data_IF_090912493210
#
_entry.id   IF_090912493210
#
_cell.length_a   1.000
_cell.length_b   1.000
_cell.length_c   1.000
_cell.angle_alpha   90.00
_cell.angle_beta   90.00
_cell.angle_gamma   90.00
#
_symmetry.space_group_name_H-M   'P 1'
#
loop_
_entity.id
_entity.type
_entity.pdbx_description
1 polymer ?
#
# COMPACT_ATOMS: atom_id res chain seq x y z
N UNK A 1 -2.87 5.19 -7.79
CA UNK A 1 -2.56 3.68 -6.84
C UNK A 1 -2.87 3.71 -5.57
N UNK A 2 -3.92 2.52 -5.18
CA UNK A 2 -4.18 2.21 -3.83
C UNK A 2 -3.26 1.62 -3.03
N UNK A 3 -2.83 1.35 -1.62
CA UNK A 3 -2.11 0.68 -0.25
C UNK A 3 -2.99 -1.07 -1.42
N UNK A 4 -3.84 -1.32 -1.01
CA UNK A 4 -4.54 -2.73 -1.97
C UNK A 4 -3.94 -3.23 -3.55
N UNK A 5 -3.68 -2.07 -3.91
CA UNK A 5 -2.98 -2.16 -5.47
C UNK A 5 -1.47 -2.50 -5.20
N UNK A 6 -0.91 -1.75 -4.40
CA UNK A 6 0.47 -1.80 -4.58
C UNK A 6 0.92 -2.72 -3.27
N UNK A 7 0.30 -3.47 -2.83
CA UNK A 7 0.58 -4.59 -2.02
C UNK A 7 0.42 -5.66 -3.14
N UNK A 8 -0.59 -5.70 -3.61
CA UNK A 8 -1.10 -7.21 -4.74
C UNK A 8 0.08 -6.46 -5.86
N UNK A 9 0.55 -5.60 -6.56
CA UNK A 9 1.56 -5.50 -7.32
C UNK A 9 2.97 -5.99 -6.62
N UNK A 10 3.66 -5.85 -5.43
CA UNK A 10 4.42 -5.78 -4.97
C UNK A 10 5.14 -7.30 -3.92
N UNK A 11 3.75 -8.03 -4.02
CA UNK A 11 3.91 -9.19 -3.01
C UNK A 11 2.75 -10.16 -3.61
N UNK A 12 2.25 -9.76 -4.45
CA UNK A 12 1.00 -10.72 -5.37
C UNK A 12 -0.14 -11.48 -4.68
N UNK A 13 -0.73 -10.47 -3.44
CA UNK A 13 -1.44 -11.43 -2.44
C UNK A 13 -2.53 -10.49 -3.24
N UNK A 14 -3.87 -11.12 -2.25
CA UNK A 14 -5.34 -11.15 -3.39
C UNK A 14 -5.85 -10.25 -1.81
N UNK A 15 -5.90 -8.69 -2.23
CA UNK A 15 -6.76 -8.28 -1.06
C UNK A 15 -7.77 -7.55 -1.38
N UNK A 16 -8.40 -9.13 -1.73
CA UNK A 16 -10.14 -8.44 -2.43
C UNK A 16 -10.97 -8.90 -1.04
N UNK A 17 -10.74 -9.58 0.05
CA UNK A 17 -11.23 -10.62 0.92
C UNK A 17 -11.13 -10.05 2.15
N UNK A 18 -10.10 -9.16 2.83
CA UNK A 18 -9.29 -9.13 3.50
C UNK A 18 -10.08 -7.67 4.05
N UNK A 19 -10.50 -6.97 5.30
CA UNK A 19 -10.61 -6.12 6.04
C UNK A 19 -9.20 -4.86 6.25
N UNK A 20 -9.57 -3.51 5.03
CA UNK A 20 -8.23 -2.66 5.13
C UNK A 20 -7.93 -2.17 6.22
N UNK A 21 -8.18 -2.68 7.17
CA UNK A 21 -7.53 -2.17 8.65
C UNK A 21 -6.58 -3.44 8.70
N UNK A 22 -6.85 -4.58 8.85
CA UNK A 22 -6.01 -5.85 8.93
C UNK A 22 -4.86 -5.30 8.37
N UNK A 23 -5.32 -5.47 6.84
CA UNK A 23 -4.05 -4.73 5.91
C UNK A 23 -2.99 -3.81 6.34
N UNK A 24 -3.75 -3.26 7.38
CA UNK A 24 -2.71 -1.94 7.54
C UNK A 24 -2.07 -1.95 8.40
N UNK A 25 -2.33 -2.63 9.16
CA UNK A 25 -1.65 -4.21 10.31
C UNK A 25 -0.80 -4.67 10.34
N UNK A 26 -0.55 -5.66 9.39
CA UNK A 26 -0.12 -6.89 8.98
C UNK A 26 0.79 -6.43 7.77
N UNK A 27 0.82 -5.27 7.24
CA UNK A 27 1.56 -4.61 6.52
C UNK A 27 1.84 -3.27 6.65
N UNK A 28 2.52 -2.62 8.04
CA UNK A 28 2.37 -1.53 8.22
C UNK A 28 3.97 -0.92 7.57
N UNK A 29 4.75 -1.57 7.71
CA UNK A 29 5.95 -1.24 6.66
C UNK A 29 5.61 -0.85 5.55
N UNK A 30 5.33 -1.66 4.79
CA UNK A 30 5.05 -1.82 3.07
C UNK A 30 3.85 -0.50 2.96
N UNK A 31 2.89 -0.07 4.40
CA UNK A 31 2.17 1.15 4.11
C UNK A 31 2.88 2.28 4.55
N UNK A 32 4.11 1.97 5.36
CA UNK A 32 4.97 3.45 5.15
C UNK A 32 5.61 3.67 3.89
N UNK A 33 6.24 2.51 3.34
CA UNK A 33 7.00 2.76 2.15
C UNK A 33 6.19 2.94 0.97
N UNK A 34 4.80 2.66 0.83
CA UNK A 34 3.84 2.98 -0.30
C UNK A 34 3.44 4.64 0.48
N UNK A 35 3.54 5.03 1.28
CA UNK A 35 3.11 6.44 1.74
C UNK A 35 4.68 7.34 1.44
N UNK A 36 5.09 7.19 2.00
CA UNK A 36 6.67 7.51 1.35
C UNK A 36 6.91 8.16 -0.47
N UNK A 37 6.65 6.69 -1.08
CA UNK A 37 6.76 6.73 -2.19
C UNK A 37 5.67 7.36 -3.30
N UNK A 38 4.41 7.07 -2.35
CA UNK A 38 4.06 8.49 -3.26
C UNK A 38 3.71 9.72 -2.63
N UNK A 39 4.53 10.28 -1.66
CA UNK A 39 4.95 11.56 -1.22
C UNK A 39 6.01 12.06 -2.07
N UNK A 40 6.45 11.24 -2.59
CA UNK A 40 7.81 11.46 -3.66
C UNK A 40 7.21 11.58 -5.18
N UNK A 41 6.04 11.25 -5.77
CA UNK A 41 5.18 10.88 -6.39
C UNK A 41 4.19 12.38 -6.35
N UNK A 42 4.20 13.19 -5.41
CA UNK A 42 3.26 14.70 -5.00
C UNK A 42 4.29 15.78 -5.20
N UNK A 43 5.61 15.50 -5.22
CA UNK A 43 6.71 16.55 -5.57
C UNK A 43 6.32 16.73 -7.29
N UNK A 44 4.88 16.84 -7.91
CA UNK A 44 5.26 17.49 -9.67
C UNK A 44 4.37 19.00 -9.40
N UNK A 45 4.91 20.13 -9.45
CA UNK A 45 4.71 21.40 -9.85
C UNK A 45 4.15 22.22 -8.82
#
# INVERSE_FOLDING_TARGET
MTFKEYLKQKKGIDTSKVDPLDFVEEYYDEYIEYLVNIKDGCSSK
#
